data_IF_170372479923
#
_entry.id   IF_170372479923
#
_cell.length_a   1.000
_cell.length_b   1.000
_cell.length_c   1.000
_cell.angle_alpha   90.00
_cell.angle_beta   90.00
_cell.angle_gamma   90.00
#
_symmetry.space_group_name_H-M   'P 1'
#
loop_
_entity.id
_entity.type
_entity.pdbx_description
1 polymer ?
#
# COMPACT_ATOMS: atom_id res chain seq x y z
N UNK A 1 26.01 11.60 22.54
CA UNK A 1 24.72 10.95 22.49
C UNK A 1 24.59 10.52 20.93
N UNK A 2 24.57 10.96 19.74
CA UNK A 2 24.65 10.80 18.74
C UNK A 2 25.55 9.48 17.84
N UNK A 3 26.46 9.96 18.16
CA UNK A 3 27.92 9.10 17.66
C UNK A 3 27.73 7.94 18.33
N UNK A 4 27.98 7.93 19.80
CA UNK A 4 27.35 6.54 20.60
C UNK A 4 26.27 5.42 20.19
N UNK A 5 25.37 5.80 19.63
CA UNK A 5 24.32 5.23 19.17
C UNK A 5 24.19 4.59 17.81
N UNK A 6 24.54 6.28 16.90
CA UNK A 6 24.63 5.84 15.21
C UNK A 6 25.73 5.12 15.08
N UNK A 7 26.88 5.56 15.28
CA UNK A 7 28.04 4.86 15.17
C UNK A 7 28.87 6.44 14.02
N UNK A 8 27.80 7.31 13.88
CA UNK A 8 28.31 8.79 12.83
C UNK A 8 29.34 9.25 13.85
N UNK A 9 30.83 9.31 12.67
CA UNK A 9 31.73 10.39 13.58
C UNK A 9 31.38 11.57 13.95
N UNK A 10 31.35 12.15 14.76
CA UNK A 10 31.13 14.00 15.61
C UNK A 10 31.20 14.29 14.21
N UNK A 11 32.21 14.43 13.27
CA UNK A 11 32.82 15.71 12.28
C UNK A 11 31.80 15.40 11.41
N UNK A 12 31.57 13.94 10.86
CA UNK A 12 30.85 13.57 9.85
C UNK A 12 28.99 14.50 10.05
N UNK A 13 29.00 13.94 11.38
CA UNK A 13 27.50 14.63 11.53
C UNK A 13 27.17 16.24 11.85
N UNK A 14 28.31 17.12 12.59
CA UNK A 14 28.35 18.18 12.63
C UNK A 14 28.25 18.81 11.28
N UNK A 15 28.74 18.40 10.12
CA UNK A 15 29.08 18.67 8.51
C UNK A 15 28.06 18.67 7.96
N UNK A 16 26.99 17.91 8.42
CA UNK A 16 25.89 17.21 7.68
C UNK A 16 24.66 18.19 8.76
N UNK A 17 24.72 18.13 9.98
CA UNK A 17 24.17 19.65 10.49
C UNK A 17 24.30 21.14 9.61
N UNK A 18 25.35 21.40 9.72
CA UNK A 18 25.36 22.89 9.14
C UNK A 18 25.11 23.04 7.57
N UNK A 19 24.93 22.26 7.02
CA UNK A 19 24.53 22.48 5.58
C UNK A 19 22.84 22.12 6.03
N UNK A 20 22.18 21.45 6.54
CA UNK A 20 21.10 21.54 6.80
C UNK A 20 20.66 22.84 7.12
N UNK A 21 20.94 23.21 8.46
CA UNK A 21 21.18 24.70 8.83
C UNK A 21 21.31 25.71 7.91
N UNK A 22 22.34 25.36 6.82
CA UNK A 22 22.10 26.93 6.29
C UNK A 22 20.53 27.21 5.62
N UNK A 23 19.69 26.24 5.40
CA UNK A 23 18.41 26.02 4.71
C UNK A 23 17.79 26.53 5.48
N UNK A 24 17.74 27.52 6.74
CA UNK A 24 16.69 27.94 7.17
C UNK A 24 16.39 29.35 6.98
N UNK A 25 17.43 29.71 5.96
CA UNK A 25 17.29 31.41 5.19
C UNK A 25 16.30 31.26 4.02
N UNK A 26 14.82 32.21 4.00
CA UNK A 26 14.19 31.95 3.31
C UNK A 26 14.32 31.98 1.95
N UNK A 27 15.61 32.11 1.28
CA UNK A 27 16.39 31.96 0.51
C UNK A 27 16.70 30.85 -0.30
N UNK A 28 17.09 29.76 0.48
CA UNK A 28 17.24 28.60 0.48
C UNK A 28 16.44 27.51 1.00
N UNK A 29 16.74 26.26 0.52
CA UNK A 29 15.71 25.32 0.51
C UNK A 29 16.49 23.88 0.48
N UNK A 30 16.09 23.22 1.54
CA UNK A 30 16.84 21.63 1.72
C UNK A 30 15.61 20.64 1.41
N UNK A 31 15.74 19.44 0.08
CA UNK A 31 15.10 18.81 -0.27
C UNK A 31 14.92 17.46 0.46
N UNK A 32 14.71 16.44 1.36
CA UNK A 32 15.01 15.21 1.77
C UNK A 32 14.12 14.39 0.63
N UNK A 33 15.03 13.27 -0.09
CA UNK A 33 14.67 11.85 -0.97
C UNK A 33 15.09 10.86 -0.09
N UNK A 34 13.90 10.19 0.26
CA UNK A 34 13.99 8.78 1.26
C UNK A 34 13.40 7.52 0.16
N UNK A 35 13.43 6.69 0.81
CA UNK A 35 12.45 5.31 0.75
C UNK A 35 12.12 4.37 1.44
N UNK A 36 12.79 2.95 1.05
CA UNK A 36 12.95 1.55 2.03
C UNK A 36 13.86 2.04 3.36
N UNK A 37 14.68 2.48 3.31
CA UNK A 37 15.73 2.77 4.29
C UNK A 37 15.38 3.21 5.82
N UNK A 38 14.04 3.94 5.57
CA UNK A 38 13.59 4.82 6.96
C UNK A 38 12.58 3.89 7.23
N UNK A 39 11.38 3.35 6.06
CA UNK A 39 10.12 3.21 6.42
C UNK A 39 10.00 1.30 6.50
N UNK A 40 11.06 0.15 6.62
CA UNK A 40 11.42 -0.62 6.61
C UNK A 40 12.02 -1.05 8.06
N UNK A 41 11.41 -0.08 9.29
CA UNK A 41 11.62 -0.55 10.68
C UNK A 41 10.63 -0.21 11.42
N UNK A 42 10.76 -1.28 12.47
CA UNK A 42 9.25 -1.13 13.44
C UNK A 42 8.90 0.45 13.77
N UNK A 43 10.07 1.47 14.30
CA UNK A 43 10.05 2.93 14.07
C UNK A 43 9.83 3.58 12.73
N UNK A 44 9.99 3.03 11.98
CA UNK A 44 9.55 4.06 10.44
C UNK A 44 8.80 4.95 10.66
N UNK A 45 7.91 5.32 10.78
CA UNK A 45 7.12 5.86 11.05
C UNK A 45 7.39 7.10 11.61
N UNK A 46 8.15 7.00 12.69
CA UNK A 46 8.75 8.07 13.71
C UNK A 46 10.16 8.42 13.09
N UNK A 47 11.10 7.93 12.15
CA UNK A 47 12.02 8.52 11.84
C UNK A 47 11.59 9.15 10.29
N UNK A 48 10.13 9.24 9.84
CA UNK A 48 10.24 10.06 8.77
C UNK A 48 9.57 11.37 9.22
N UNK A 49 8.16 10.95 11.01
CA UNK A 49 8.04 12.27 11.42
C UNK A 49 9.55 13.13 11.75
N UNK A 50 10.51 12.85 12.48
CA UNK A 50 11.26 13.53 12.78
C UNK A 50 12.44 14.27 11.24
N UNK A 51 11.88 13.56 10.10
CA UNK A 51 12.40 14.63 9.33
C UNK A 51 11.46 15.76 9.02
N UNK A 52 10.00 15.24 8.72
CA UNK A 52 9.34 16.15 8.33
C UNK A 52 9.26 17.35 9.51
N UNK A 53 9.61 16.91 10.75
CA UNK A 53 9.72 18.37 11.70
C UNK A 53 10.83 18.84 11.73
N UNK A 54 12.11 18.13 10.87
CA UNK A 54 13.08 19.44 10.78
C UNK A 54 12.83 20.32 9.07
N UNK A 55 11.90 19.97 8.11
CA UNK A 55 11.79 20.65 7.25
C UNK A 55 10.44 21.70 7.42
N UNK A 56 9.95 21.08 8.57
CA UNK A 56 8.54 22.38 8.98
C UNK A 56 9.39 23.36 9.77
N UNK A 57 10.74 23.06 10.65
CA UNK A 57 11.70 24.05 11.43
C UNK A 57 11.83 25.00 10.38
N UNK A 58 12.76 23.96 9.41
CA UNK A 58 13.32 25.18 8.60
C UNK A 58 12.76 26.31 7.57
N UNK A 59 11.37 25.60 7.28
CA UNK A 59 10.27 26.61 6.30
C UNK A 59 10.78 25.75 5.36
N UNK A 60 11.25 24.80 4.65
CA UNK A 60 11.24 24.44 3.85
C UNK A 60 10.03 23.52 2.63
N UNK A 61 8.73 23.54 3.63
CA UNK A 61 7.57 22.84 3.11
C UNK A 61 7.13 23.95 2.12
N UNK A 62 6.25 23.06 0.76
CA UNK A 62 5.68 24.53 -0.30
C UNK A 62 6.69 25.12 -0.83
N UNK A 63 8.27 24.93 -0.64
CA UNK A 63 8.77 25.56 -1.58
C UNK A 63 9.60 24.80 -2.78
N UNK A 64 9.80 25.60 -3.89
CA UNK A 64 10.12 25.05 -5.13
C UNK A 64 11.87 24.66 -4.67
N UNK A 65 12.27 22.96 -4.67
CA UNK A 65 13.64 22.78 -4.54
C UNK A 65 13.49 22.25 -3.05
N UNK A 66 12.57 22.43 -2.29
CA UNK A 66 12.27 21.72 -1.44
C UNK A 66 11.40 20.44 -0.86
N UNK A 67 10.67 20.63 0.04
CA UNK A 67 9.93 19.37 0.97
C UNK A 67 10.15 18.11 1.41
N UNK A 68 9.49 17.50 1.28
CA UNK A 68 9.67 15.43 1.37
C UNK A 68 9.19 14.93 0.12
N UNK A 69 10.43 14.55 -0.61
CA UNK A 69 10.35 13.33 -1.75
C UNK A 69 10.60 12.24 -1.45
N UNK A 70 9.33 11.57 -0.38
CA UNK A 70 8.84 10.23 -0.02
C UNK A 70 8.82 9.40 -1.51
N UNK A 71 9.81 9.06 -2.12
CA UNK A 71 10.23 7.89 -3.01
C UNK A 71 9.08 6.61 -3.29
N UNK A 72 8.22 6.27 -3.91
CA UNK A 72 7.37 5.61 -4.27
C UNK A 72 8.40 4.45 -5.30
N UNK A 73 7.81 3.50 -5.00
CA UNK A 73 8.48 2.10 -5.37
C UNK A 73 7.93 1.76 -6.70
N UNK A 74 7.06 0.52 -6.70
CA UNK A 74 6.16 0.23 -7.91
C UNK A 74 5.72 1.19 -8.78
N UNK A 75 5.82 1.02 -9.85
CA UNK A 75 4.93 2.39 -11.20
C UNK A 75 3.67 3.06 -10.73
N UNK A 76 2.88 1.73 -10.01
CA UNK A 76 1.70 2.33 -9.77
C UNK A 76 1.17 1.75 -8.42
N UNK A 77 1.83 2.22 -7.41
CA UNK A 77 2.20 1.56 -5.76
C UNK A 77 1.34 3.30 -5.48
N UNK A 78 1.54 4.20 -5.75
CA UNK A 78 0.52 5.30 -5.88
C UNK A 78 -1.11 5.04 -6.08
N UNK A 79 -1.27 5.14 -7.40
CA UNK A 79 -2.80 4.55 -7.27
C UNK A 79 -3.51 3.51 -6.51
N UNK A 80 -2.91 2.31 -6.65
CA UNK A 80 -2.98 1.46 -5.76
C UNK A 80 -3.62 1.72 -4.66
N UNK A 81 -2.61 2.61 -3.84
CA UNK A 81 -2.71 3.32 -2.48
C UNK A 81 -4.30 3.89 -2.56
N UNK A 82 -4.41 4.90 -3.62
CA UNK A 82 -5.31 5.76 -3.97
C UNK A 82 -7.06 5.28 -3.89
N UNK A 83 -6.69 3.80 -4.62
CA UNK A 83 -7.89 2.93 -4.68
C UNK A 83 -8.22 2.56 -4.05
N UNK A 84 -7.29 2.53 -2.30
CA UNK A 84 -7.49 1.62 -1.28
C UNK A 84 -7.42 0.19 -1.06
N UNK A 85 -6.50 -0.62 -1.92
CA UNK A 85 -5.91 -1.67 -2.26
C UNK A 85 -4.95 -1.99 -0.81
N UNK A 86 -5.94 -1.39 0.67
CA UNK A 86 -5.44 -2.15 2.02
C UNK A 86 -6.37 -2.56 2.63
N UNK A 87 -6.30 -3.59 3.59
CA UNK A 87 -6.93 -4.31 4.40
C UNK A 87 -8.46 -3.40 4.93
N UNK A 88 -8.25 -2.62 5.51
CA UNK A 88 -9.16 -1.46 5.55
C UNK A 88 -9.92 -0.27 5.13
N UNK A 89 -9.09 -0.17 3.91
CA UNK A 89 -8.92 0.87 3.00
C UNK A 89 -10.31 1.34 2.00
N UNK A 90 -10.51 1.98 1.70
CA UNK A 90 -11.71 2.90 0.20
C UNK A 90 -11.01 3.59 -0.35
N UNK A 91 -11.24 3.71 -1.93
CA UNK A 91 -10.89 4.74 -2.76
C UNK A 91 -11.30 6.24 -2.22
N UNK A 92 -9.77 7.07 -2.67
CA UNK A 92 -9.92 8.16 -2.36
C UNK A 92 -9.40 8.00 -1.03
N UNK A 93 -8.36 7.46 -0.07
CA UNK A 93 -8.01 7.72 1.32
C UNK A 93 -9.32 7.48 2.55
N UNK A 94 -10.37 7.03 1.95
CA UNK A 94 -12.06 7.08 3.00
C UNK A 94 -10.83 5.24 3.71
N UNK A 95 -12.15 5.21 4.82
CA UNK A 95 -11.68 3.62 5.29
C UNK A 95 -13.34 2.95 5.35
N UNK A 96 -12.83 1.94 5.05
CA UNK A 96 -14.20 1.03 5.07
C UNK A 96 -14.36 0.90 6.87
N UNK A 97 -15.67 0.46 7.00
CA UNK A 97 -16.90 0.78 8.71
C UNK A 97 -15.91 -0.50 9.57
N UNK A 98 -15.57 -0.13 10.66
CA UNK A 98 -15.48 -0.79 11.86
C UNK A 98 -16.78 -1.32 11.95
N UNK A 99 -16.75 -2.76 12.63
CA UNK A 99 -17.81 -3.65 12.80
C UNK A 99 -18.75 -2.65 14.37
N UNK A 100 -18.03 -1.97 14.84
CA UNK A 100 -18.62 -1.17 16.10
C UNK A 100 -19.57 0.63 15.86
N UNK A 101 -19.13 0.48 14.42
CA UNK A 101 -19.97 1.47 13.57
C UNK A 101 -21.22 1.22 12.99
N UNK A 102 -22.07 0.75 13.55
CA UNK A 102 -23.65 0.03 13.44
C UNK A 102 -24.76 0.55 12.49
N UNK A 103 -24.51 1.94 12.12
CA UNK A 103 -25.52 2.50 11.33
C UNK A 103 -24.54 3.88 10.62
N UNK A 104 -24.77 4.31 9.40
CA UNK A 104 -23.96 5.02 8.39
C UNK A 104 -23.24 6.71 9.14
N UNK A 105 -24.42 7.24 10.16
CA UNK A 105 -24.85 8.29 11.25
C UNK A 105 -22.97 7.57 12.16
N UNK A 106 -23.52 7.24 12.75
CA UNK A 106 -22.09 6.71 13.52
C UNK A 106 -20.88 6.63 12.29
N UNK A 107 -20.62 6.16 11.76
CA UNK A 107 -19.99 6.19 10.67
C UNK A 107 -19.46 6.95 10.15
N UNK A 108 -20.10 7.72 9.35
CA UNK A 108 -20.18 9.41 9.09
C UNK A 108 -19.27 10.45 10.22
N UNK A 109 -20.10 10.30 11.29
CA UNK A 109 -19.27 10.85 12.44
C UNK A 109 -17.87 10.87 12.98
N UNK A 110 -17.81 9.32 13.07
CA UNK A 110 -16.41 9.45 13.34
C UNK A 110 -15.62 9.48 12.33
N UNK A 111 -15.61 9.73 11.31
CA UNK A 111 -14.42 10.01 10.21
C UNK A 111 -14.80 11.40 9.24
N UNK A 112 -15.58 12.08 10.05
CA UNK A 112 -15.95 13.60 9.78
C UNK A 112 -15.34 14.35 10.48
N UNK A 113 -13.93 14.78 10.85
CA UNK A 113 -13.22 15.57 11.44
C UNK A 113 -14.04 17.37 11.71
N UNK A 114 -13.82 17.62 13.05
CA UNK A 114 -14.26 19.04 12.75
C UNK A 114 -12.89 19.72 12.86
N UNK A 115 -13.06 21.22 12.63
CA UNK A 115 -11.95 22.10 12.73
C UNK A 115 -11.60 22.31 13.88
N UNK A 116 -10.30 21.99 14.48
CA UNK A 116 -9.57 22.61 16.13
C UNK A 116 -8.93 24.17 16.12
N UNK A 117 -9.18 24.64 14.91
CA UNK A 117 -8.82 26.08 14.67
C UNK A 117 -9.94 27.19 14.14
N UNK A 118 -10.20 27.99 14.48
CA UNK A 118 -11.03 28.83 13.96
C UNK A 118 -10.24 29.22 12.65
N UNK A 119 -11.03 29.33 11.60
CA UNK A 119 -10.69 30.02 9.93
C UNK A 119 -9.91 28.74 9.36
N UNK A 120 -9.69 28.14 9.47
CA UNK A 120 -9.45 26.42 8.96
C UNK A 120 -10.53 26.11 7.40
N UNK A 121 -9.59 25.87 6.66
CA UNK A 121 -10.51 25.27 5.42
C UNK A 121 -10.84 23.77 5.80
N UNK A 122 -10.33 23.14 6.75
CA UNK A 122 -10.73 21.77 6.76
C UNK A 122 -11.54 20.35 6.05
N UNK A 123 -10.37 20.76 4.94
CA UNK A 123 -11.53 19.98 3.76
C UNK A 123 -12.25 18.67 3.85
N UNK A 124 -11.61 18.09 4.86
CA UNK A 124 -12.15 16.35 5.40
C UNK A 124 -13.32 16.47 5.97
N UNK A 125 -14.41 17.97 6.39
CA UNK A 125 -15.56 18.02 6.62
C UNK A 125 -16.16 17.58 5.43
N UNK A 126 -15.52 17.43 4.36
CA UNK A 126 -16.54 17.11 3.07
C UNK A 126 -16.65 15.17 2.79
N UNK A 127 -15.98 14.93 3.90
CA UNK A 127 -16.12 13.14 4.27
C UNK A 127 -17.38 12.53 3.24
N UNK A 128 -18.56 12.65 4.12
CA UNK A 128 -20.04 12.20 3.35
C UNK A 128 -20.15 12.32 2.31
N UNK A 129 -20.08 13.96 1.61
CA UNK A 129 -19.94 13.86 -0.17
C UNK A 129 -19.52 12.89 -0.79
N UNK A 130 -18.01 12.65 -0.35
CA UNK A 130 -17.29 11.67 -0.66
C UNK A 130 -17.71 10.15 -1.07
N UNK A 131 -18.28 9.64 0.55
CA UNK A 131 -18.74 8.46 0.60
C UNK A 131 -19.69 7.94 -0.45
N UNK A 132 -20.77 9.01 -0.48
CA UNK A 132 -21.83 8.67 -0.89
C UNK A 132 -21.78 8.83 -2.46
N UNK A 133 -21.15 9.72 -3.05
CA UNK A 133 -20.50 9.37 -4.12
C UNK A 133 -19.96 8.29 -5.02
N UNK A 134 -19.12 7.59 -3.78
CA UNK A 134 -18.19 6.27 -3.94
C UNK A 134 -19.59 4.95 -4.20
N UNK A 135 -20.74 5.30 -3.03
CA UNK A 135 -21.69 4.36 -3.12
C UNK A 135 -22.43 3.94 -4.06
N UNK A 136 -22.49 5.00 -4.49
CA UNK A 136 -23.27 5.86 -5.63
C UNK A 136 -22.67 5.07 -7.08
N UNK A 137 -21.00 5.53 -7.11
CA UNK A 137 -19.95 4.63 -7.94
C UNK A 137 -20.46 3.17 -7.93
N UNK A 138 -20.23 2.42 -6.95
CA UNK A 138 -20.22 1.26 -6.79
C UNK A 138 -21.43 0.50 -6.77
N UNK A 139 -22.88 1.22 -6.51
CA UNK A 139 -24.64 0.28 -6.78
C UNK A 139 -25.04 0.92 -7.11
N UNK A 140 -24.81 2.03 -7.82
CA UNK A 140 -25.60 2.83 -9.17
C UNK A 140 -26.92 3.38 -8.36
N UNK A 141 -27.97 2.84 -8.88
CA UNK A 141 -29.30 2.84 -8.34
C UNK A 141 -29.92 2.65 -7.19
N UNK A 142 -29.00 1.55 -6.66
CA UNK A 142 -29.52 0.65 -5.78
C UNK A 142 -29.31 1.47 -4.64
N UNK A 143 -27.91 2.07 -4.51
CA UNK A 143 -27.59 2.96 -3.30
C UNK A 143 -28.43 4.09 -3.14
N UNK A 144 -29.43 4.04 -2.18
CA UNK A 144 -30.46 5.33 -1.93
C UNK A 144 -30.70 5.77 -0.77
N UNK A 145 -31.15 7.01 -0.12
CA UNK A 145 -31.18 7.55 1.14
C UNK A 145 -31.79 6.28 2.12
N UNK A 146 -32.92 5.77 1.58
CA UNK A 146 -33.82 4.96 2.37
C UNK A 146 -32.75 3.85 2.40
N UNK A 147 -31.82 2.88 1.73
CA UNK A 147 -31.66 1.99 2.12
C UNK A 147 -29.62 2.65 2.46
N UNK A 148 -29.58 3.66 3.21
CA UNK A 148 -28.61 4.47 3.68
C UNK A 148 -26.98 4.07 2.40
N UNK A 149 -27.41 4.22 1.59
CA UNK A 149 -26.70 3.79 0.20
C UNK A 149 -25.93 2.62 0.09
N UNK A 150 -26.12 1.61 0.88
CA UNK A 150 -26.14 0.31 0.83
C UNK A 150 -24.94 0.40 1.57
N UNK A 151 -24.69 1.02 2.60
CA UNK A 151 -23.78 0.89 3.72
C UNK A 151 -23.72 -0.07 4.40
N UNK A 152 -24.44 -1.82 4.71
CA UNK A 152 -25.01 -2.37 5.43
C UNK A 152 -24.15 -3.75 4.11
N UNK A 153 -23.97 -3.47 3.38
CA UNK A 153 -22.89 -4.55 1.82
C UNK A 153 -21.60 -4.27 2.02
N UNK A 154 -21.29 -3.17 3.07
CA UNK A 154 -19.53 -3.42 3.25
C UNK A 154 -19.04 -3.70 3.98
N UNK A 155 -17.88 -4.74 4.12
CA UNK A 155 -17.62 -5.64 5.27
C UNK A 155 -16.98 -4.45 5.80
N UNK A 156 -17.46 -5.14 7.20
CA UNK A 156 -17.58 -4.21 8.73
C UNK A 156 -16.24 -4.91 9.30
N UNK A 157 -15.24 -4.31 9.19
CA UNK A 157 -13.45 -5.05 10.42
C UNK A 157 -13.85 -5.34 11.43
N UNK A 158 -13.45 -5.93 12.35
CA UNK A 158 -12.91 -6.42 13.91
C UNK A 158 -11.63 -5.76 13.75
N UNK A 159 -10.52 -6.06 13.06
CA UNK A 159 -9.40 -5.71 13.19
C UNK A 159 -8.92 -5.38 11.93
N UNK A 160 -7.57 -4.98 11.44
CA UNK A 160 -6.75 -4.59 10.43
C UNK A 160 -6.01 -6.58 9.96
N UNK A 161 -5.83 -6.54 8.64
CA UNK A 161 -5.61 -8.02 8.62
C UNK A 161 -4.24 -7.90 7.66
N UNK A 162 -3.12 -7.23 8.45
CA UNK A 162 -1.86 -6.74 7.71
C UNK A 162 -1.46 -8.28 7.18
N UNK A 163 -0.10 -8.36 6.39
CA UNK A 163 0.16 -9.51 5.93
C UNK A 163 0.65 -10.35 6.52
N UNK A 164 1.21 -9.59 7.79
CA UNK A 164 2.36 -10.90 8.46
C UNK A 164 1.14 -11.97 9.66
N UNK A 165 0.19 -10.77 10.45
CA UNK A 165 -1.00 -11.46 10.84
C UNK A 165 -1.95 -12.08 9.64
N UNK A 166 -2.32 -12.11 8.57
CA UNK A 166 -2.97 -13.14 7.63
C UNK A 166 -1.79 -14.39 7.06
N UNK A 167 -0.42 -14.40 7.21
CA UNK A 167 0.40 -15.21 6.95
C UNK A 167 0.30 -16.04 7.90
N UNK A 168 0.27 -15.22 9.47
CA UNK A 168 -0.07 -16.39 10.00
C UNK A 168 -0.97 -17.09 10.49
N UNK A 169 -2.21 -16.28 10.18
CA UNK A 169 -2.96 -17.37 10.24
C UNK A 169 -3.54 -18.56 9.51
N UNK A 170 -2.47 -17.82 8.41
CA UNK A 170 -2.41 -18.99 7.43
C UNK A 170 -1.88 -19.89 7.70
N UNK A 171 -0.34 -19.64 8.55
CA UNK A 171 0.21 -20.68 9.20
C UNK A 171 -0.84 -21.76 10.09
N UNK A 172 -1.38 -21.05 10.61
CA UNK A 172 -2.55 -22.05 11.51
C UNK A 172 -3.92 -22.32 11.21
N UNK A 173 -3.52 -22.42 9.52
CA UNK A 173 -4.77 -23.44 8.94
C UNK A 173 -6.17 -22.43 8.90
N UNK A 174 -6.07 -21.38 8.87
CA UNK A 174 -7.44 -20.71 9.19
C UNK A 174 -7.46 -19.87 8.10
N UNK A 175 -6.95 -20.61 6.79
CA UNK A 175 -7.34 -19.53 5.71
C UNK A 175 -7.15 -20.92 4.48
N UNK A 176 -8.35 -20.55 3.71
CA UNK A 176 -8.69 -21.93 2.85
C UNK A 176 -8.04 -21.16 1.25
N UNK A 177 -7.59 -20.03 1.14
CA UNK A 177 -7.58 -19.16 -0.58
C UNK A 177 -6.46 -18.56 -0.18
N UNK A 178 -5.95 -18.08 -1.23
CA UNK A 178 -5.33 -16.73 -1.65
C UNK A 178 -5.23 -16.54 -2.84
N UNK A 179 -5.58 -15.32 -3.55
CA UNK A 179 -5.04 -14.27 -4.95
C UNK A 179 -4.12 -13.60 -4.47
N UNK A 180 -3.05 -14.38 -5.69
CA UNK A 180 -1.40 -13.38 -5.44
C UNK A 180 -1.38 -12.75 -6.99
N UNK A 181 -1.79 -11.41 -7.46
CA UNK A 181 -2.14 -10.64 -8.64
C UNK A 181 -0.73 -9.98 -8.58
N UNK A 182 0.16 -9.88 -9.58
CA UNK A 182 1.11 -9.30 -9.68
C UNK A 182 2.04 -8.90 -8.50
N UNK A 183 2.04 -9.89 -7.61
CA UNK A 183 2.95 -9.77 -6.32
C UNK A 183 3.94 -11.14 -6.43
N UNK A 184 4.52 -11.17 -5.66
CA UNK A 184 5.47 -12.65 -5.12
C UNK A 184 5.99 -12.78 -4.01
N UNK A 185 5.13 -13.34 -2.86
CA UNK A 185 5.57 -13.31 -1.50
C UNK A 185 6.34 -14.30 -1.23
N UNK A 186 6.51 -15.36 -1.82
CA UNK A 186 7.71 -16.25 -1.45
C UNK A 186 9.19 -15.09 -1.96
N UNK A 187 9.42 -14.37 -2.74
CA UNK A 187 10.88 -13.81 -2.84
C UNK A 187 10.74 -12.38 -1.81
N UNK A 188 9.37 -11.49 -1.63
CA UNK A 188 9.24 -10.47 -0.78
C UNK A 188 9.27 -10.59 0.21
N UNK A 189 8.25 -11.50 0.74
CA UNK A 189 8.15 -11.34 2.29
C UNK A 189 8.85 -11.83 2.98
N UNK A 190 9.48 -11.23 4.55
CA UNK A 190 10.29 -12.22 5.62
C UNK A 190 10.06 -12.90 5.70
N UNK A 191 11.03 -14.10 6.06
CA UNK A 191 11.11 -15.49 6.50
C UNK A 191 10.31 -16.61 5.40
N UNK A 192 11.09 -16.32 4.61
CA UNK A 192 10.44 -17.29 2.91
C UNK A 192 10.49 -18.73 3.18
N UNK A 193 10.77 -19.26 4.37
CA UNK A 193 10.71 -20.58 4.89
C UNK A 193 9.03 -20.51 5.34
N UNK A 194 9.08 -19.42 6.53
CA UNK A 194 7.60 -19.67 7.08
C UNK A 194 6.54 -19.11 5.98
N UNK A 195 6.90 -18.94 5.13
CA UNK A 195 5.88 -18.07 3.72
C UNK A 195 5.71 -19.47 3.37
N UNK A 196 6.61 -20.37 2.82
CA UNK A 196 6.47 -21.51 1.95
C UNK A 196 5.30 -22.24 2.36
N UNK A 197 5.72 -22.44 4.05
CA UNK A 197 5.28 -23.60 5.08
C UNK A 197 3.77 -22.55 5.39
N UNK A 198 3.59 -22.30 5.26
CA UNK A 198 1.89 -21.65 5.27
C UNK A 198 1.20 -21.86 4.37
N UNK A 199 1.97 -21.33 2.90
CA UNK A 199 1.20 -21.43 1.32
C UNK A 199 0.85 -23.07 0.84
N UNK A 200 1.95 -23.79 1.76
CA UNK A 200 1.45 -25.21 2.11
C UNK A 200 0.47 -25.72 2.40
N UNK A 201 -0.43 -24.95 3.25
CA UNK A 201 -1.19 -25.63 4.27
C UNK A 201 -2.92 -24.64 3.30
N UNK A 202 -2.91 -24.43 2.12
CA UNK A 202 -3.73 -23.58 1.42
C UNK A 202 -4.53 -24.54 0.55
N UNK A 203 -5.94 -24.50 1.18
CA UNK A 203 -6.54 -25.64 -0.25
C UNK A 203 -6.64 -24.84 -1.48
N UNK A 204 -6.12 -24.02 -2.41
CA UNK A 204 -6.23 -23.31 -3.37
C UNK A 204 -5.37 -22.17 -3.69
N UNK A 205 -4.52 -22.21 -4.04
CA UNK A 205 -3.55 -20.80 -4.75
C UNK A 205 -4.05 -20.34 -6.01
N UNK A 206 -4.47 -18.97 -6.38
CA UNK A 206 -4.65 -18.27 -7.66
C UNK A 206 -3.35 -17.66 -7.93
N UNK A 207 -2.59 -17.66 -9.06
CA UNK A 207 -1.76 -16.59 -9.38
C UNK A 207 -2.14 -16.11 -10.36
N UNK A 208 -2.05 -14.75 -10.99
CA UNK A 208 -2.35 -13.55 -11.62
C UNK A 208 -0.75 -13.23 -12.18
N UNK A 209 -0.13 -13.50 -13.42
CA UNK A 209 1.46 -13.07 -13.60
C UNK A 209 1.39 -12.94 -14.93
N UNK A 210 2.36 -12.30 -15.63
CA UNK A 210 2.42 -12.08 -16.82
C UNK A 210 3.82 -13.03 -16.93
N UNK A 211 4.48 -13.36 -15.95
CA UNK A 211 5.72 -14.22 -16.05
C UNK A 211 5.27 -15.60 -14.82
N UNK A 212 6.46 -16.32 -14.86
CA UNK A 212 6.36 -17.56 -14.16
C UNK A 212 7.29 -17.33 -12.76
N UNK A 213 6.39 -17.05 -11.79
CA UNK A 213 6.96 -16.56 -10.02
C UNK A 213 6.99 -17.51 -8.98
N UNK A 214 8.38 -17.59 -8.18
CA UNK A 214 8.40 -18.15 -7.35
C UNK A 214 7.24 -18.87 -6.59
N UNK A 215 6.40 -17.54 -6.27
CA UNK A 215 5.39 -18.08 -5.83
C UNK A 215 4.21 -19.21 -6.24
N UNK A 216 4.55 -18.66 -7.53
CA UNK A 216 3.36 -20.10 -8.38
C UNK A 216 4.05 -21.43 -8.65
N UNK A 217 5.27 -21.39 -8.05
CA UNK A 217 6.25 -22.96 -8.17
C UNK A 217 6.51 -23.11 -6.99
N UNK A 218 5.75 -22.48 -5.68
CA UNK A 218 6.36 -22.84 -3.99
C UNK A 218 6.49 -24.35 -3.77
N UNK A 219 5.68 -25.01 -4.38
CA UNK A 219 4.67 -26.39 -4.34
C UNK A 219 6.47 -27.33 -5.32
N UNK A 220 7.49 -26.87 -5.86
CA UNK A 220 8.36 -27.51 -6.57
C UNK A 220 9.71 -27.33 -5.82
N UNK A 221 10.12 -28.34 -5.51
CA UNK A 221 11.65 -28.97 -5.11
C UNK A 221 12.63 -27.95 -6.05
N UNK A 222 13.55 -27.11 -5.83
CA UNK A 222 14.62 -26.16 -6.46
C UNK A 222 15.84 -26.57 -5.66
N UNK A 223 15.95 -27.84 -5.06
CA UNK A 223 17.33 -28.01 -4.06
C UNK A 223 17.25 -26.94 -3.31
N UNK A 224 18.15 -26.56 -2.31
CA UNK A 224 18.31 -25.84 -1.70
C UNK A 224 17.67 -24.41 -1.45
N UNK A 225 17.61 -24.09 -3.09
CA UNK A 225 16.57 -22.39 -2.96
C UNK A 225 15.49 -23.16 -2.58
N UNK A 226 14.75 -24.14 -2.73
CA UNK A 226 13.22 -24.42 -2.25
C UNK A 226 13.18 -26.21 -2.10
N UNK A 227 13.50 -26.45 -0.64
CA UNK A 227 13.76 -27.86 -0.39
C UNK A 227 12.12 -28.29 0.33
N UNK A 228 11.78 -28.75 -0.67
CA UNK A 228 10.31 -29.28 -0.82
C UNK A 228 9.73 -30.62 -1.18
N UNK A 229 8.78 -31.16 -0.16
CA UNK A 229 8.52 -32.21 -0.96
C UNK A 229 7.12 -31.87 -1.95
N UNK A 230 6.91 -31.99 -3.10
CA UNK A 230 5.35 -31.92 -3.72
C UNK A 230 4.59 -32.86 -3.20
N UNK A 231 4.45 -34.16 -2.78
CA UNK A 231 3.64 -34.94 -2.28
C UNK A 231 3.74 -34.75 -1.24
N UNK A 232 3.99 -34.11 -0.17
CA UNK A 232 3.31 -33.57 0.75
C UNK A 232 2.65 -32.06 0.83
N UNK A 233 2.64 -31.72 -0.49
CA UNK A 233 1.63 -29.98 -0.41
C UNK A 233 0.37 -30.38 -0.92
N UNK A 234 -0.84 -30.60 -0.63
CA UNK A 234 -2.00 -30.58 -1.50
C UNK A 234 -2.77 -29.27 -2.01
N UNK A 235 -2.32 -28.79 -1.78
CA UNK A 235 -3.07 -27.17 -2.29
C UNK A 235 -2.60 -27.73 -4.07
N UNK A 236 -4.11 -26.50 -4.32
CA UNK A 236 -4.58 -26.78 -5.73
C UNK A 236 -3.47 -25.02 -6.56
N UNK A 237 -2.83 -25.60 -7.31
CA UNK A 237 -2.16 -24.31 -7.66
C UNK A 237 -2.85 -23.62 -9.53
N UNK A 238 -3.83 -22.74 -9.35
CA UNK A 238 -4.30 -22.11 -10.64
C UNK A 238 -3.14 -20.86 -10.85
N UNK A 239 -2.73 -20.98 -12.37
CA UNK A 239 -1.81 -20.06 -13.17
C UNK A 239 -2.45 -19.57 -14.23
N UNK A 240 -2.60 -17.96 -13.93
CA UNK A 240 -3.56 -17.37 -15.19
C UNK A 240 -2.41 -16.29 -15.91
N UNK A 241 -2.54 -16.64 -16.82
CA UNK A 241 -1.04 -15.81 -17.77
C UNK A 241 -1.70 -14.30 -18.05
N UNK A 242 -1.10 -13.48 -17.47
CA UNK A 242 -1.21 -12.20 -17.56
C UNK A 242 -0.26 -11.33 -18.69
N UNK A 243 -1.06 -9.94 -19.49
CA UNK A 243 -0.28 -9.25 -20.07
C UNK A 243 0.59 -8.37 -19.64
N UNK A 244 1.48 -8.12 -20.40
CA UNK A 244 2.92 -7.02 -19.53
C UNK A 244 2.58 -5.93 -20.08
N UNK A 245 2.42 -4.74 -19.46
CA UNK A 245 2.53 -3.38 -19.34
C UNK A 245 2.32 -2.52 -20.70
N UNK A 246 3.03 -2.86 -22.03
CA UNK A 246 3.17 -2.34 -22.80
C UNK A 246 2.03 -2.98 -23.98
N UNK A 247 0.65 -3.83 -23.68
CA UNK A 247 -0.06 -4.14 -24.84
C UNK A 247 -1.54 -3.86 -24.21
N UNK A 248 -1.50 -2.79 -23.59
CA UNK A 248 -2.66 -2.14 -22.86
C UNK A 248 -3.19 -0.55 -22.85
N UNK A 249 -4.18 0.03 -23.18
CA UNK A 249 -4.43 1.60 -22.26
C UNK A 249 -4.33 1.24 -20.93
N UNK A 250 -3.60 2.00 -20.16
CA UNK A 250 -3.67 1.79 -18.69
C UNK A 250 -3.60 3.08 -18.31
N UNK A 251 -3.85 3.74 -17.38
CA UNK A 251 -3.71 5.22 -16.15
C UNK A 251 -2.68 4.66 -15.11
N UNK A 252 -1.52 4.83 -15.01
CA UNK A 252 -0.64 4.88 -14.02
C UNK A 252 -0.55 6.16 -12.85
N UNK A 253 -0.44 6.27 -12.06
CA UNK A 253 0.65 6.97 -11.20
C UNK A 253 1.71 7.14 -10.90
N UNK A 254 2.64 8.03 -10.58
CA UNK A 254 4.25 7.83 -10.64
C UNK A 254 4.55 8.74 -9.14
N UNK A 255 5.74 8.91 -9.23
CA UNK A 255 6.23 10.15 -7.90
C UNK A 255 5.47 11.46 -7.95
N UNK A 256 4.90 11.76 -8.56
CA UNK A 256 4.48 12.89 -8.30
C UNK A 256 2.87 12.26 -8.44
N UNK A 257 1.92 13.28 -7.91
CA UNK A 257 0.47 12.95 -8.39
C UNK A 257 -0.19 13.48 -9.76
N UNK A 258 0.95 12.70 -10.89
CA UNK A 258 0.28 12.74 -12.27
C UNK A 258 -0.07 11.76 -12.86
N UNK A 259 -1.39 11.67 -13.02
CA UNK A 259 -1.70 10.70 -14.27
C UNK A 259 -1.18 9.95 -15.35
N UNK A 260 -0.51 9.20 -15.55
CA UNK A 260 -0.39 8.93 -16.69
C UNK A 260 -0.90 8.15 -17.62
N UNK A 261 -1.09 8.22 -19.25
CA UNK A 261 -1.99 7.06 -19.73
C UNK A 261 -0.66 6.28 -20.80
N UNK A 262 -0.99 5.32 -20.39
CA UNK A 262 -0.19 4.31 -22.05
C UNK A 262 -0.98 3.96 -22.64
N UNK A 263 -0.46 3.84 -23.94
CA UNK A 263 -1.42 3.37 -25.39
C UNK A 263 -0.78 2.07 -25.08
N UNK A 264 -1.32 1.16 -25.91
CA UNK A 264 -1.08 -0.06 -26.81
C UNK A 264 -0.53 -0.55 -27.88
N UNK A 265 0.49 -0.94 -28.14
CA UNK A 265 1.17 -1.08 -29.11
C UNK A 265 1.74 -2.40 -29.94
N UNK A 266 1.04 -3.41 -29.34
CA UNK A 266 1.47 -4.67 -29.93
C UNK A 266 0.22 -5.78 -29.42
N UNK A 267 0.01 -6.51 -30.66
CA UNK A 267 -1.26 -7.64 -30.04
C UNK A 267 -0.68 -9.17 -29.44
N UNK A 268 -1.70 -10.05 -29.11
CA UNK A 268 -1.73 -11.16 -27.93
C UNK A 268 -0.71 -12.13 -28.41
N UNK A 269 0.46 -12.42 -27.34
CA UNK A 269 1.29 -13.81 -27.70
C UNK A 269 0.31 -14.96 -26.91
N UNK A 270 -0.45 -16.08 -27.67
CA UNK A 270 -0.89 -17.08 -27.28
C UNK A 270 -2.65 -16.44 -26.31
N UNK A 271 -2.85 -17.09 -25.69
CA UNK A 271 -4.24 -17.31 -24.87
C UNK A 271 -3.92 -16.49 -23.56
N UNK A 272 -2.97 -15.40 -23.53
CA UNK A 272 -2.92 -14.60 -22.69
C UNK A 272 -4.18 -13.82 -22.64
N UNK A 273 -4.44 -13.09 -20.93
CA UNK A 273 -5.92 -12.18 -21.39
C UNK A 273 -5.94 -11.02 -20.31
N UNK A 274 -6.50 -10.13 -20.66
CA UNK A 274 -6.11 -8.94 -19.61
C UNK A 274 -6.65 -9.05 -18.31
N UNK A 275 -6.21 -8.21 -17.28
CA UNK A 275 -7.36 -8.22 -15.77
C UNK A 275 -8.30 -8.28 -15.75
N UNK A 276 -9.16 -8.03 -16.27
CA UNK A 276 -10.45 -8.20 -15.99
C UNK A 276 -10.83 -9.11 -17.35
#
# INVERSE_FOLDING_TARGET
MVENICGTPKADFLKVCEYIAETSAPDKTASFLYALGWTQHSIGAQNIRTMAMIQLLLGNMGMAGGGVNALRGHSNIQGLTDLGLLSTSLPGYMSLPNEKQADLQTYLTANTPKPLLKDQVNYWGNYPKFFVSMMKAFFGDKATAENSWGYDWLPKWDKSYDVLQYFEMMNQGKVNGYICQGFNPVASFPNKNKVVASLSKLKFLVTIDPLNTETSTFWQNHGESNDVDPAKIQTEVFRLPLHLLRRREWVYRQLRPLAAMALERRGRPGDRRHRW
#
